data_IF_456668232397
#
_entry.id   IF_456668232397
#
_cell.length_a   1.000
_cell.length_b   1.000
_cell.length_c   1.000
_cell.angle_alpha   90.00
_cell.angle_beta   90.00
_cell.angle_gamma   90.00
#
_symmetry.space_group_name_H-M   'P 1'
#
loop_
_entity.id
_entity.type
_entity.pdbx_description
1 polymer ?
#
# COMPACT_ATOMS: atom_id res chain seq x y z
N UNK A 1 19.96 -28.62 3.67
CA UNK A 1 19.01 -28.36 2.81
C UNK A 1 19.02 -28.52 1.64
N UNK A 2 18.46 -29.15 0.83
CA UNK A 2 18.84 -29.82 -0.73
C UNK A 2 17.73 -28.70 -1.24
N UNK A 3 18.38 -28.42 -2.50
CA UNK A 3 18.27 -27.61 -3.70
C UNK A 3 16.58 -27.28 -3.80
N UNK A 4 16.10 -29.05 -3.86
CA UNK A 4 14.52 -29.13 -4.23
C UNK A 4 14.13 -28.29 -2.89
N UNK A 5 13.97 -28.73 -1.44
CA UNK A 5 12.97 -28.17 -0.88
C UNK A 5 13.38 -26.41 -0.46
N UNK A 6 14.27 -26.12 -0.98
CA UNK A 6 14.43 -24.33 -1.01
C UNK A 6 13.81 -23.89 -2.10
N UNK A 7 13.72 -24.72 -3.70
CA UNK A 7 12.71 -24.41 -4.39
C UNK A 7 11.18 -24.71 -3.77
N UNK A 8 10.96 -25.29 -3.12
CA UNK A 8 9.73 -25.86 -2.83
C UNK A 8 9.20 -24.62 -1.61
N UNK A 9 9.63 -24.10 -0.59
CA UNK A 9 9.85 -23.47 -0.08
C UNK A 9 9.35 -21.88 -0.57
N UNK A 10 10.48 -21.24 -1.52
CA UNK A 10 10.28 -20.24 -2.06
C UNK A 10 8.63 -20.27 -3.10
N UNK A 11 8.58 -21.77 -3.63
CA UNK A 11 7.05 -21.38 -4.30
C UNK A 11 6.04 -21.24 -3.55
N UNK A 12 5.69 -22.31 -1.83
CA UNK A 12 5.07 -21.70 -1.04
C UNK A 12 4.56 -20.05 -0.62
N UNK A 13 6.03 -18.98 -0.14
CA UNK A 13 5.92 -17.95 0.04
C UNK A 13 5.60 -17.37 -1.49
N UNK A 14 5.84 -17.47 -2.41
CA UNK A 14 5.25 -16.76 -3.75
C UNK A 14 4.02 -17.30 -3.81
N UNK A 15 3.22 -18.46 -3.26
CA UNK A 15 1.68 -18.78 -3.63
C UNK A 15 1.54 -17.87 -2.53
N UNK A 16 1.80 -18.24 -1.11
CA UNK A 16 0.91 -17.17 -0.31
C UNK A 16 0.66 -15.72 -0.44
N UNK A 17 2.13 -15.33 -1.04
CA UNK A 17 1.83 -13.49 -1.68
C UNK A 17 1.03 -13.33 -2.41
N UNK A 18 0.80 -14.65 -3.60
CA UNK A 18 0.35 -14.08 -4.50
C UNK A 18 -1.79 -14.52 -3.98
N UNK A 19 -1.81 -15.10 -3.16
CA UNK A 19 -2.86 -15.46 -2.50
C UNK A 19 -3.19 -14.09 -1.65
N UNK A 20 -2.74 -13.15 -0.72
CA UNK A 20 -3.00 -12.18 -0.28
C UNK A 20 -3.01 -11.40 -1.18
N UNK A 21 -1.91 -11.00 -2.20
CA UNK A 21 -2.39 -10.17 -3.66
C UNK A 21 -3.95 -9.91 -3.62
N UNK A 22 -4.35 -11.75 -4.17
CA UNK A 22 -5.79 -11.82 -4.79
C UNK A 22 -6.49 -11.32 -3.75
N UNK A 23 -6.87 -11.22 -2.45
CA UNK A 23 -7.80 -11.74 -1.38
C UNK A 23 -7.60 -9.68 -0.96
N UNK A 24 -6.80 -8.89 -0.98
CA UNK A 24 -6.55 -7.77 -1.10
C UNK A 24 -7.58 -7.13 -2.32
N UNK A 25 -7.25 -7.80 -3.59
CA UNK A 25 -7.69 -6.78 -4.61
C UNK A 25 -8.78 -6.82 -4.92
N UNK A 26 -9.44 -8.45 -4.10
CA UNK A 26 -10.58 -8.99 -4.61
C UNK A 26 -11.30 -8.30 -3.19
N UNK A 27 -10.75 -7.79 -2.24
CA UNK A 27 -11.96 -6.88 -0.59
C UNK A 27 -12.10 -5.53 -1.62
N UNK A 28 -10.77 -4.71 -2.50
CA UNK A 28 -10.85 -3.71 -2.53
C UNK A 28 -11.83 -3.82 -4.24
N UNK A 29 -11.72 -5.03 -4.90
CA UNK A 29 -13.02 -5.07 -6.03
C UNK A 29 -14.51 -5.34 -5.60
N UNK A 30 -14.56 -5.79 -4.51
CA UNK A 30 -15.74 -6.39 -4.01
C UNK A 30 -16.32 -4.92 -3.48
N UNK A 31 -15.34 -4.26 -2.52
CA UNK A 31 -15.65 -2.84 -2.20
C UNK A 31 -16.29 -1.75 -3.28
N UNK A 32 -15.85 -1.84 -4.65
CA UNK A 32 -15.84 -1.35 -6.07
C UNK A 32 -17.73 -1.70 -6.34
N UNK A 33 -17.08 -2.97 -6.46
CA UNK A 33 -18.75 -3.67 -7.02
C UNK A 33 -19.72 -3.38 -6.02
N UNK A 34 -20.02 -3.75 -4.71
CA UNK A 34 -20.90 -3.22 -3.64
C UNK A 34 -21.09 -1.97 -3.28
N UNK A 35 -20.35 -0.90 -3.91
CA UNK A 35 -20.69 0.50 -4.24
C UNK A 35 -21.38 0.80 -5.28
N UNK A 36 -20.93 0.46 -6.62
CA UNK A 36 -22.14 0.15 -8.04
C UNK A 36 -23.05 -0.51 -8.01
N UNK A 37 -23.27 -1.86 -6.95
CA UNK A 37 -24.53 -2.21 -6.98
C UNK A 37 -25.76 -1.29 -6.46
N UNK A 38 -25.23 -0.70 -5.31
CA UNK A 38 -26.03 0.42 -4.87
C UNK A 38 -26.66 1.55 -5.35
N UNK A 39 -25.73 1.99 -6.86
CA UNK A 39 -26.38 2.81 -7.38
C UNK A 39 -26.54 2.88 -8.74
N UNK A 40 -26.38 1.33 -9.32
CA UNK A 40 -27.07 1.02 -10.65
C UNK A 40 -26.74 1.25 -11.41
N UNK A 41 -27.41 0.48 -12.63
CA UNK A 41 -27.29 0.16 -14.08
C UNK A 41 -25.69 0.17 -15.26
N UNK A 42 -24.65 0.81 -15.11
CA UNK A 42 -23.80 1.29 -15.71
C UNK A 42 -22.78 0.08 -16.40
N UNK A 43 -23.18 -1.10 -15.77
CA UNK A 43 -22.28 -1.74 -15.16
C UNK A 43 -21.40 -2.99 -16.31
N UNK A 44 -21.71 -2.49 -17.75
CA UNK A 44 -21.00 -3.22 -18.84
C UNK A 44 -19.96 -2.68 -19.02
N UNK A 45 -19.81 -1.24 -18.93
CA UNK A 45 -18.29 0.09 -18.84
C UNK A 45 -17.81 -0.20 -17.77
N UNK A 46 -18.42 -0.49 -16.74
CA UNK A 46 -17.77 -0.81 -15.09
C UNK A 46 -17.16 -1.90 -15.68
N UNK A 47 -16.95 -3.06 -15.76
CA UNK A 47 -16.02 -4.23 -15.84
C UNK A 47 -14.95 -4.22 -16.77
N UNK A 48 -15.02 -3.02 -18.02
CA UNK A 48 -13.41 -2.93 -18.74
C UNK A 48 -12.91 -1.33 -17.69
N UNK A 49 -13.50 -0.58 -16.96
CA UNK A 49 -12.66 0.04 -16.29
C UNK A 49 -12.33 -0.41 -14.82
N UNK A 50 -13.25 -0.82 -14.13
CA UNK A 50 -12.36 -2.60 -13.14
C UNK A 50 -11.38 -3.40 -13.78
N UNK A 51 -11.13 -4.28 -15.12
CA UNK A 51 -10.28 -4.73 -15.07
C UNK A 51 -8.84 -3.70 -15.18
N UNK A 52 -9.27 -2.42 -15.70
CA UNK A 52 -7.50 -1.82 -15.33
C UNK A 52 -7.48 -1.34 -14.00
N UNK A 53 -8.31 -1.12 -13.13
CA UNK A 53 -8.62 -0.69 -11.94
C UNK A 53 -7.68 -1.81 -11.37
N UNK A 54 -8.37 -2.87 -11.55
CA UNK A 54 -7.46 -4.25 -10.81
C UNK A 54 -6.29 -4.57 -11.34
N UNK A 55 -5.83 -4.03 -12.71
CA UNK A 55 -4.43 -4.31 -13.13
C UNK A 55 -3.38 -3.14 -12.66
N UNK A 56 -3.82 -2.02 -12.47
CA UNK A 56 -3.04 -1.10 -11.74
C UNK A 56 -2.92 -1.21 -9.98
N UNK A 57 -3.88 -1.94 -9.17
CA UNK A 57 -3.72 -2.32 -7.94
C UNK A 57 -3.00 -3.38 -8.10
N UNK A 58 -2.75 -3.95 -9.02
CA UNK A 58 -1.79 -5.59 -8.63
C UNK A 58 -0.41 -5.05 -9.10
N UNK A 59 -0.45 -4.16 -10.06
CA UNK A 59 0.99 -3.12 -10.42
C UNK A 59 1.54 -2.75 -9.06
N UNK A 60 0.84 -1.54 -8.09
CA UNK A 60 1.32 -1.23 -7.32
C UNK A 60 1.64 -1.97 -6.30
N UNK A 61 1.18 -3.35 -5.84
CA UNK A 61 1.14 -4.35 -5.28
C UNK A 61 2.39 -4.98 -4.99
N UNK A 62 2.62 -5.49 -6.48
CA UNK A 62 3.78 -6.04 -6.74
C UNK A 62 5.03 -4.97 -6.75
N UNK A 63 5.00 -3.81 -7.00
CA UNK A 63 5.87 -2.67 -6.92
C UNK A 63 6.11 -2.65 -4.96
N UNK A 64 5.57 -2.21 -4.41
CA UNK A 64 5.53 -2.16 -3.10
C UNK A 64 6.03 -3.71 -2.55
N UNK A 65 5.25 -4.44 -2.56
CA UNK A 65 5.64 -5.91 -1.82
C UNK A 65 7.24 -7.09 -2.61
N UNK A 66 7.07 -6.65 -4.03
CA UNK A 66 8.39 -7.80 -4.60
C UNK A 66 9.46 -6.59 -5.24
N UNK A 67 9.04 -5.44 -5.24
CA UNK A 67 10.34 -4.77 -6.05
C UNK A 67 11.03 -3.83 -5.22
N UNK A 68 10.23 -3.33 -3.94
CA UNK A 68 11.23 -2.39 -3.27
C UNK A 68 11.86 -2.75 -2.44
N UNK A 69 11.92 -3.57 -1.63
CA UNK A 69 13.29 -4.34 -1.04
C UNK A 69 14.79 -3.99 -1.85
N UNK A 70 14.44 -4.97 -3.19
CA UNK A 70 15.88 -5.18 -3.54
C UNK A 70 15.84 -4.13 -4.54
N UNK A 71 15.83 -3.02 -4.43
CA UNK A 71 15.65 -1.53 -5.19
C UNK A 71 16.19 -0.88 -3.75
N UNK A 72 15.86 -0.85 -2.81
CA UNK A 72 16.42 -0.21 -1.93
C UNK A 72 17.89 -1.11 -1.07
N UNK A 73 18.73 -0.69 -1.84
CA UNK A 73 20.28 -1.59 -1.61
C UNK A 73 21.28 -0.90 0.03
N UNK A 74 20.65 0.27 0.33
CA UNK A 74 21.51 0.54 1.67
C UNK A 74 20.20 0.45 2.57
N UNK A 75 20.92 0.84 3.59
CA UNK A 75 19.59 1.33 4.86
C UNK A 75 19.42 2.94 4.70
N UNK A 76 18.01 2.83 3.98
CA UNK A 76 17.43 4.40 4.20
C UNK A 76 17.59 4.87 5.28
N UNK A 77 18.64 6.40 5.40
CA UNK A 77 18.05 7.15 6.76
C UNK A 77 16.92 8.16 7.10
N UNK A 78 16.31 8.53 5.91
CA UNK A 78 14.88 8.91 5.81
C UNK A 78 13.93 8.08 4.94
N UNK A 79 12.56 8.96 5.50
CA UNK A 79 11.84 8.29 4.52
C UNK A 79 11.37 9.14 3.43
N UNK A 80 12.64 9.70 2.88
CA UNK A 80 12.55 10.40 1.50
C UNK A 80 12.82 9.39 0.55
N UNK A 81 14.68 8.70 1.17
CA UNK A 81 15.09 7.86 0.57
C UNK A 81 14.32 6.83 -0.05
N UNK A 82 13.39 5.94 0.69
CA UNK A 82 12.41 5.04 0.54
C UNK A 82 10.98 5.75 -0.39
N UNK A 83 10.59 7.14 -0.14
CA UNK A 83 9.89 7.83 -1.42
C UNK A 83 10.48 7.51 -2.45
N UNK A 84 11.43 8.11 -3.30
CA UNK A 84 12.43 8.47 -3.74
C UNK A 84 12.34 7.17 -4.55
N UNK A 85 13.08 6.18 -4.60
CA UNK A 85 13.19 4.54 -4.25
C UNK A 85 11.95 3.91 -4.97
N UNK A 86 10.67 4.33 -4.36
CA UNK A 86 9.46 4.06 -4.93
C UNK A 86 8.90 4.78 -5.97
N UNK A 87 9.40 6.01 -6.20
CA UNK A 87 9.03 6.73 -7.16
C UNK A 87 9.75 6.34 -8.49
N UNK A 88 10.92 6.04 -8.80
CA UNK A 88 12.19 5.41 -9.74
C UNK A 88 11.19 3.99 -10.05
N UNK A 89 10.28 3.18 -9.88
CA UNK A 89 9.68 2.08 -9.66
C UNK A 89 8.18 2.41 -10.36
N UNK A 90 7.79 3.20 -9.80
CA UNK A 90 6.27 3.99 -10.66
C UNK A 90 6.69 4.22 -12.14
N UNK A 91 7.40 5.03 -12.24
CA UNK A 91 8.29 5.89 -13.12
C UNK A 91 8.98 5.11 -14.54
N UNK A 92 9.64 3.89 -13.81
CA UNK A 92 10.37 2.75 -15.12
C UNK A 92 8.96 2.01 -15.44
N UNK A 93 7.76 1.54 -15.04
CA UNK A 93 6.68 1.31 -15.17
C UNK A 93 5.31 1.91 -15.69
N UNK A 94 5.61 3.57 -16.08
CA UNK A 94 4.77 4.14 -16.64
C UNK A 94 3.62 4.14 -16.02
N UNK A 95 3.87 3.91 -14.49
CA UNK A 95 2.40 4.13 -13.99
C UNK A 95 2.17 5.71 -13.48
N UNK A 96 0.66 6.33 -13.67
CA UNK A 96 0.14 7.55 -13.03
C UNK A 96 0.06 7.32 -11.95
N UNK A 97 0.71 8.65 -11.47
CA UNK A 97 0.74 9.44 -10.09
C UNK A 97 1.24 10.74 -10.06
N UNK A 98 0.42 10.91 -8.62
CA UNK A 98 0.56 12.86 -8.29
C UNK A 98 1.49 12.38 -7.15
N UNK A 99 2.68 12.91 -7.05
CA UNK A 99 3.83 13.19 -5.68
C UNK A 99 3.13 14.51 -4.88
N UNK A 100 2.88 14.07 -3.51
CA UNK A 100 2.94 15.31 -2.74
C UNK A 100 1.83 16.60 -3.48
N UNK A 101 1.30 16.05 -4.10
CA UNK A 101 0.35 17.71 -5.40
C UNK A 101 -0.77 17.93 -4.40
N UNK A 102 -1.46 17.01 -3.68
CA UNK A 102 -3.05 16.88 -2.99
C UNK A 102 -2.90 17.11 -1.77
N UNK A 103 -3.17 18.38 -1.16
CA UNK A 103 -3.49 18.74 0.03
C UNK A 103 -4.73 18.58 0.81
N UNK A 104 -4.96 18.02 2.09
CA UNK A 104 -6.16 17.70 2.80
C UNK A 104 -6.38 18.94 3.97
N UNK A 105 -6.82 19.69 3.76
CA UNK A 105 -6.88 20.33 5.09
C UNK A 105 -8.26 19.61 6.61
N UNK A 106 -7.98 19.15 7.30
CA UNK A 106 -8.66 18.76 8.12
C UNK A 106 -8.24 19.15 9.67
N UNK A 107 -9.58 19.64 10.26
CA UNK A 107 -9.20 20.16 11.64
C UNK A 107 -8.75 21.47 11.31
N UNK A 108 -7.23 21.41 12.17
CA UNK A 108 -6.07 22.55 11.95
C UNK A 108 -4.75 22.78 11.70
N UNK A 109 -4.68 21.98 10.77
CA UNK A 109 -3.82 20.77 9.89
C UNK A 109 -4.28 20.52 8.80
N UNK A 110 -2.74 20.62 7.82
CA UNK A 110 -2.69 20.68 6.36
C UNK A 110 -2.09 18.99 6.24
N UNK A 111 -2.65 18.41 5.46
CA UNK A 111 -1.73 16.75 5.30
C UNK A 111 -1.62 16.47 3.88
N UNK A 112 -0.51 16.02 3.92
CA UNK A 112 -0.23 15.74 2.05
C UNK A 112 0.43 14.60 1.99
N UNK A 113 -0.88 13.62 1.15
CA UNK A 113 -0.03 12.20 0.64
C UNK A 113 1.28 12.16 -0.29
N UNK A 114 2.33 11.31 0.47
CA UNK A 114 3.24 11.18 -0.61
C UNK A 114 2.92 10.63 -2.10
N UNK A 115 2.31 10.18 -2.15
CA UNK A 115 1.56 9.73 -3.57
C UNK A 115 0.40 9.28 -3.62
N UNK A 116 -0.79 9.90 -4.53
CA UNK A 116 -2.17 9.66 -4.92
C UNK A 116 -1.95 9.11 -6.53
N UNK A 117 -3.04 8.30 -6.25
CA UNK A 117 -3.70 7.86 -8.03
C UNK A 117 -4.95 7.56 -8.13
N UNK A 118 -5.25 8.40 -8.93
CA UNK A 118 -6.49 9.01 -9.33
C UNK A 118 -7.15 7.85 -10.01
N UNK A 119 -6.23 7.20 -10.80
CA UNK A 119 -7.02 6.41 -11.48
C UNK A 119 -7.95 4.70 -10.56
N UNK A 120 -7.25 5.14 -9.34
CA UNK A 120 -7.79 3.78 -8.14
C UNK A 120 -8.57 4.27 -7.22
N UNK A 121 -8.30 5.62 -7.22
CA UNK A 121 -8.90 6.17 -5.68
C UNK A 121 -8.23 6.32 -4.39
N UNK A 122 -6.91 6.19 -4.80
CA UNK A 122 -5.94 5.41 -3.60
C UNK A 122 -5.09 6.25 -3.06
N UNK A 123 -4.99 7.42 -1.93
CA UNK A 123 -3.72 7.59 -1.38
C UNK A 123 -2.38 6.61 -1.12
N UNK A 124 -1.54 6.92 -1.13
CA UNK A 124 -0.66 6.05 -0.35
C UNK A 124 1.05 7.00 0.19
N UNK A 125 1.24 6.58 1.60
CA UNK A 125 1.77 6.92 2.40
C UNK A 125 2.91 6.08 2.86
N UNK A 126 4.29 6.44 2.64
CA UNK A 126 5.52 5.71 3.09
C UNK A 126 5.92 6.19 4.53
N UNK A 127 6.18 5.00 5.46
CA UNK A 127 6.74 5.34 6.90
C UNK A 127 8.17 4.66 6.74
N UNK A 128 9.15 5.10 7.58
CA UNK A 128 10.41 4.21 8.20
C UNK A 128 10.65 4.01 9.23
N UNK A 129 10.75 2.70 9.39
CA UNK A 129 10.90 2.19 11.25
C UNK A 129 12.12 1.51 10.95
N UNK A 130 12.84 2.38 11.25
CA UNK A 130 15.16 2.41 11.38
C UNK A 130 15.13 2.62 12.83
N UNK A 131 14.69 2.61 13.81
CA UNK A 131 15.20 2.65 15.42
C UNK A 131 14.09 2.16 16.33
N UNK A 132 14.43 2.06 17.46
CA UNK A 132 13.46 1.45 18.44
C UNK A 132 12.81 2.53 18.91
N UNK A 133 11.39 2.29 19.25
CA UNK A 133 10.50 3.32 19.76
C UNK A 133 10.19 4.05 18.52
N UNK A 134 10.18 4.04 16.76
CA UNK A 134 9.59 4.41 16.20
C UNK A 134 8.53 3.78 15.41
N UNK A 135 8.07 2.24 15.66
CA UNK A 135 7.19 2.09 15.27
C UNK A 135 5.77 2.59 16.00
N UNK A 136 5.77 2.82 17.53
CA UNK A 136 4.66 3.61 17.85
C UNK A 136 4.48 4.75 17.47
N UNK A 137 5.30 5.70 17.13
CA UNK A 137 5.04 7.06 16.30
C UNK A 137 4.39 6.43 15.23
N UNK A 138 5.03 5.82 14.46
CA UNK A 138 4.51 5.36 12.74
C UNK A 138 2.83 5.09 12.77
N UNK A 139 2.46 4.32 14.15
CA UNK A 139 1.10 3.77 14.44
C UNK A 139 0.58 5.22 14.69
N UNK A 140 0.93 6.01 15.45
CA UNK A 140 0.56 7.37 15.96
C UNK A 140 -0.29 7.60 14.99
N UNK A 141 1.09 8.52 13.71
CA UNK A 141 0.78 9.13 12.35
C UNK A 141 0.17 8.25 11.86
N UNK A 142 0.45 7.28 11.42
CA UNK A 142 -1.07 6.54 10.28
C UNK A 142 -2.45 6.74 11.03
N UNK A 143 -2.53 7.01 12.28
CA UNK A 143 -4.27 6.82 12.89
C UNK A 143 -4.74 8.08 12.40
N UNK A 144 -3.44 9.25 12.47
CA UNK A 144 -3.79 10.66 11.91
C UNK A 144 -3.90 10.90 10.56
N UNK A 145 -3.25 10.52 10.11
CA UNK A 145 -3.44 10.28 8.56
C UNK A 145 -4.52 9.32 7.86
N UNK A 146 -5.17 8.38 8.75
CA UNK A 146 -6.22 7.95 8.25
C UNK A 146 -7.25 9.19 8.60
N UNK A 147 -7.99 9.90 9.64
CA UNK A 147 -8.83 10.51 9.28
C UNK A 147 -8.55 12.08 9.03
N UNK A 148 -7.88 12.11 8.09
CA UNK A 148 -7.80 13.27 7.38
C UNK A 148 -7.77 12.37 5.71
N UNK A 149 -7.00 11.28 5.54
CA UNK A 149 -7.51 11.02 3.96
C UNK A 149 -8.34 10.37 3.80
N UNK A 150 -8.96 9.68 4.90
CA UNK A 150 -10.90 9.24 4.31
C UNK A 150 -11.42 10.31 4.19
N UNK A 151 -11.22 11.13 4.57
CA UNK A 151 -12.66 12.82 3.66
C UNK A 151 -12.13 12.36 2.17
N UNK A 152 -11.88 12.28 1.54
CA UNK A 152 -10.84 12.17 0.09
C UNK A 152 -10.73 10.97 -0.42
N UNK A 153 -10.16 9.73 0.03
CA UNK A 153 -9.89 8.93 -0.63
C UNK A 153 -10.71 7.58 0.56
N UNK A 154 -11.35 6.86 -0.65
CA UNK A 154 -12.09 5.24 0.08
C UNK A 154 -10.81 4.39 0.40
N UNK A 155 -9.77 4.43 -0.51
CA UNK A 155 -8.72 3.57 -0.38
C UNK A 155 -7.29 4.36 0.09
N UNK A 156 -6.47 3.57 1.06
CA UNK A 156 -5.54 4.42 1.89
C UNK A 156 -4.16 3.09 1.92
N UNK A 157 -2.88 3.06 1.46
CA UNK A 157 -2.33 2.20 1.52
C UNK A 157 -1.04 2.88 2.22
N UNK A 158 -0.71 2.90 3.97
CA UNK A 158 0.24 2.80 4.25
C UNK A 158 1.74 1.48 3.59
N UNK A 159 2.85 1.98 3.29
CA UNK A 159 3.84 1.38 2.93
C UNK A 159 4.98 1.50 4.23
N UNK A 160 4.78 0.69 5.11
CA UNK A 160 6.15 0.82 6.35
C UNK A 160 7.43 -0.19 5.92
N UNK A 161 8.56 1.06 5.79
CA UNK A 161 10.24 0.06 5.38
C UNK A 161 10.50 0.25 6.69
N UNK A 162 11.02 -1.36 6.69
CA UNK A 162 11.44 -1.45 8.62
C UNK A 162 12.83 -2.14 8.39
N UNK A 163 13.73 -1.70 9.22
CA UNK A 163 14.67 -2.08 8.93
C UNK A 163 15.29 -2.89 10.18
N UNK A 164 14.13 -3.58 10.87
CA UNK A 164 14.28 -5.18 11.98
C UNK A 164 13.64 -4.50 13.17
N UNK A 165 12.88 -3.78 13.01
CA UNK A 165 12.14 -3.02 14.62
C UNK A 165 10.59 -3.55 14.80
N UNK A 166 10.35 -3.59 13.66
CA UNK A 166 8.61 -4.49 14.02
C UNK A 166 8.46 -5.98 14.12
N UNK A 167 8.42 -6.22 15.49
CA UNK A 167 8.43 -7.85 15.59
C UNK A 167 7.37 -8.69 14.87
N UNK A 168 6.47 -8.06 15.34
CA UNK A 168 4.94 -8.81 15.13
C UNK A 168 4.07 -7.39 14.22
N UNK A 169 4.39 -8.29 12.92
CA UNK A 169 3.93 -7.72 11.72
C UNK A 169 2.17 -7.78 11.91
N UNK A 170 1.71 -8.97 12.54
CA UNK A 170 0.08 -9.24 12.49
C UNK A 170 -0.50 -8.41 13.51
N UNK A 171 0.46 -8.12 14.71
CA UNK A 171 -0.23 -6.85 15.60
C UNK A 171 -0.02 -5.84 15.62
N UNK A 172 1.10 -5.39 14.66
CA UNK A 172 1.33 -4.20 14.03
C UNK A 172 0.19 -3.43 13.01
N UNK A 173 -0.23 -4.27 12.51
CA UNK A 173 -1.28 -4.07 11.43
C UNK A 173 -2.59 -4.22 11.75
N UNK A 174 -3.17 -5.15 12.48
CA UNK A 174 -4.21 -5.37 12.95
C UNK A 174 -5.47 -4.37 13.62
N UNK A 175 -5.18 -3.66 14.54
CA UNK A 175 -5.96 -2.73 15.00
C UNK A 175 -6.00 -1.63 13.68
N UNK A 176 -5.12 -1.68 12.09
CA UNK A 176 -5.30 -0.11 11.92
C UNK A 176 -6.17 -0.98 10.58
N UNK A 177 -5.57 -2.08 9.87
CA UNK A 177 -6.03 -2.96 8.93
C UNK A 177 -7.83 -3.21 9.29
N UNK A 178 -8.35 -3.13 10.78
CA UNK A 178 -9.63 -2.98 10.71
C UNK A 178 -10.80 -2.24 10.61
N UNK A 179 -10.28 -1.06 10.03
CA UNK A 179 -10.67 -0.11 9.31
C UNK A 179 -10.32 -0.13 7.63
N UNK A 180 -12.28 -0.29 7.13
CA UNK A 180 -12.30 -0.13 5.72
C UNK A 180 -11.62 0.36 4.88
N UNK A 181 -11.57 -0.14 4.02
CA UNK A 181 -10.44 0.61 2.56
C UNK A 181 -8.78 1.38 3.17
N UNK A 182 -8.42 0.31 4.43
CA UNK A 182 -6.77 0.64 4.91
C UNK A 182 -6.45 -0.64 4.67
N UNK A 183 -4.96 -0.65 3.90
CA UNK A 183 -4.18 -1.66 3.58
C UNK A 183 -2.85 -1.22 4.74
N UNK A 184 -2.29 -2.15 5.20
CA UNK A 184 -0.82 -2.11 5.98
C UNK A 184 0.51 -2.92 5.05
N UNK A 185 1.13 -2.20 3.96
CA UNK A 185 2.52 -3.23 3.48
C UNK A 185 3.50 -3.12 4.41
N UNK A 186 3.80 -4.02 5.33
CA UNK A 186 5.17 -4.06 6.19
C UNK A 186 5.98 -4.32 5.21
N UNK A 187 7.79 -4.18 4.89
CA UNK A 187 8.61 -4.12 4.02
C UNK A 187 9.53 -4.21 4.71
N UNK A 188 10.43 -5.32 4.93
CA UNK A 188 11.54 -6.06 5.66
C UNK A 188 12.30 -5.25 4.85
N UNK A 189 13.75 -4.66 5.37
CA UNK A 189 15.17 -4.86 5.06
C UNK A 189 15.72 -5.95 5.38
#
# INVERSE_FOLDING_TARGET
FSAEQHDEMVRKVHHKAYLEQLDIARGLLKAGIDAINAYGIDGAYEAKDTSKEVGEIITLMDLAQNKLRPTVRTIPQDEREVRDKFEDMLVAVGFKYLREQETIDYSSKAYIPDFTFPGIDTALEIKLCNREGRETKIIAEINDDILAYKTRYPNIIFLVYDVGHIRDIDRFKGDIESQEGVIVLVIKH
#
